data_IF_154930685354
#
_entry.id   IF_154930685354
#
_cell.length_a   1.000
_cell.length_b   1.000
_cell.length_c   1.000
_cell.angle_alpha   90.00
_cell.angle_beta   90.00
_cell.angle_gamma   90.00
#
_symmetry.space_group_name_H-M   'P 1'
#
loop_
_entity.id
_entity.type
_entity.pdbx_description
1 polymer ?
#
# COMPACT_ATOMS: atom_id res chain seq x y z
N UNK A 1 5.41 16.03 32.42
CA UNK A 1 4.91 16.06 31.35
C UNK A 1 3.77 16.30 30.62
N UNK A 2 4.03 17.48 29.56
CA UNK A 2 3.02 18.31 29.08
C UNK A 2 1.49 17.92 29.12
N UNK A 3 0.62 18.44 29.23
CA UNK A 3 -0.87 18.13 29.00
C UNK A 3 -0.74 17.41 27.69
N UNK A 4 -0.23 18.23 26.59
CA UNK A 4 -0.21 17.66 25.10
C UNK A 4 0.50 16.50 25.20
N UNK A 5 1.45 16.06 25.52
CA UNK A 5 1.78 14.34 25.50
C UNK A 5 1.69 13.41 25.84
N UNK A 6 0.94 13.44 27.03
CA UNK A 6 0.09 12.20 27.34
C UNK A 6 -0.94 12.32 26.35
N UNK A 7 -2.29 13.37 25.74
CA UNK A 7 -3.08 13.39 24.67
C UNK A 7 -2.49 12.89 23.76
N UNK A 8 -1.15 12.77 23.41
CA UNK A 8 -0.28 12.00 22.02
C UNK A 8 -0.28 10.31 22.37
N UNK A 9 0.39 10.31 23.39
CA UNK A 9 0.40 9.46 24.07
C UNK A 9 -0.64 8.31 23.66
N UNK A 10 -1.84 8.72 24.17
CA UNK A 10 -3.37 7.76 24.78
C UNK A 10 -3.65 7.71 23.39
N UNK A 11 -3.56 8.65 22.57
CA UNK A 11 -4.24 8.40 20.87
C UNK A 11 -3.02 7.67 19.74
N UNK A 12 -2.02 7.80 20.69
CA UNK A 12 -0.97 6.56 19.78
C UNK A 12 -1.71 5.15 20.55
N UNK A 13 -1.88 4.89 21.87
CA UNK A 13 -2.44 3.76 21.87
C UNK A 13 -3.38 3.08 21.99
N UNK A 14 -4.52 3.73 21.41
CA UNK A 14 -6.26 3.78 21.47
C UNK A 14 -5.82 3.30 19.62
N UNK A 15 -5.37 4.35 18.42
CA UNK A 15 -5.17 3.50 17.48
C UNK A 15 -4.33 2.70 17.57
N UNK A 16 -3.09 1.97 17.85
CA UNK A 16 -2.51 0.73 18.02
C UNK A 16 -3.43 -0.51 18.13
N UNK A 17 -4.21 -0.21 19.33
CA UNK A 17 -4.90 -1.16 19.94
C UNK A 17 -5.73 -1.49 19.25
N UNK A 18 -6.45 -0.57 18.11
CA UNK A 18 -7.43 -0.43 17.29
C UNK A 18 -7.30 -1.30 16.07
N UNK A 19 -5.90 -1.23 15.86
CA UNK A 19 -5.56 -1.26 14.68
C UNK A 19 -5.15 -3.25 14.98
N UNK A 20 -4.35 -3.36 16.25
CA UNK A 20 -4.27 -4.70 16.54
C UNK A 20 -5.94 -5.46 16.65
N UNK A 21 -6.79 -4.72 17.09
CA UNK A 21 -7.90 -5.55 17.44
C UNK A 21 -8.35 -5.82 15.95
N UNK A 22 -8.86 -5.08 14.88
CA UNK A 22 -8.73 -5.25 13.14
C UNK A 22 -8.10 -6.49 12.87
N UNK A 23 -6.92 -6.36 12.73
CA UNK A 23 -6.02 -7.68 12.36
C UNK A 23 -6.33 -9.07 13.19
N UNK A 24 -6.49 -8.85 14.55
CA UNK A 24 -7.37 -10.37 15.22
C UNK A 24 -8.33 -10.45 14.25
N UNK A 25 -9.13 -9.76 14.24
CA UNK A 25 -10.86 -10.25 13.75
C UNK A 25 -10.34 -10.51 12.20
N UNK A 26 -9.10 -9.98 11.25
CA UNK A 26 -9.01 -10.46 9.85
C UNK A 26 -8.65 -11.73 9.87
N UNK A 27 -7.79 -11.82 11.11
CA UNK A 27 -6.83 -13.43 10.95
C UNK A 27 -8.15 -14.55 11.23
N UNK A 28 -8.98 -14.43 11.73
CA UNK A 28 -10.19 -15.51 11.84
C UNK A 28 -10.46 -15.52 10.49
N UNK A 29 -10.84 -14.88 9.89
CA UNK A 29 -11.52 -14.74 8.37
C UNK A 29 -10.63 -15.74 7.06
N UNK A 30 -9.18 -15.39 7.38
CA UNK A 30 -8.12 -15.66 6.67
C UNK A 30 -7.65 -17.14 6.53
N UNK A 31 -7.67 -18.08 6.27
CA UNK A 31 -7.59 -19.60 6.48
C UNK A 31 -6.43 -19.82 5.32
N UNK A 32 -6.18 -18.97 4.44
CA UNK A 32 -5.37 -19.19 2.92
C UNK A 32 -4.36 -17.86 3.01
N UNK A 33 -3.53 -18.40 2.57
CA UNK A 33 -2.53 -17.29 1.48
C UNK A 33 -2.61 -16.87 0.86
N UNK A 34 -4.10 -17.01 -0.30
CA UNK A 34 -4.61 -16.02 -1.19
C UNK A 34 -5.03 -14.73 -0.34
N UNK A 35 -5.97 -15.70 0.38
CA UNK A 35 -6.89 -14.78 1.85
C UNK A 35 -6.33 -13.47 2.09
N UNK A 36 -4.37 -13.86 2.89
CA UNK A 36 -4.02 -12.45 3.53
C UNK A 36 -3.14 -11.48 2.97
N UNK A 37 -2.71 -12.18 1.35
CA UNK A 37 -2.17 -11.41 0.52
C UNK A 37 -3.25 -10.37 -0.47
N UNK A 38 -4.31 -11.04 -0.60
CA UNK A 38 -4.93 -10.86 -1.39
C UNK A 38 -6.45 -10.20 -1.37
N UNK A 39 -6.73 -10.55 -0.36
CA UNK A 39 -7.75 -10.18 0.71
C UNK A 39 -9.09 -11.55 -0.37
N UNK A 40 -8.52 -12.62 -0.33
CA UNK A 40 -9.23 -13.59 -1.43
C UNK A 40 -9.67 -13.11 -2.59
N UNK A 41 -9.27 -12.16 -3.14
CA UNK A 41 -9.42 -11.35 -4.92
C UNK A 41 -11.05 -10.79 -4.33
N UNK A 42 -11.71 -10.87 -3.16
CA UNK A 42 -13.18 -10.26 -3.72
C UNK A 42 -12.95 -8.74 -3.09
N UNK A 43 -12.07 -8.01 -2.89
CA UNK A 43 -12.15 -6.75 -2.79
C UNK A 43 -12.38 -5.57 -3.81
N UNK A 44 -13.27 -4.89 -4.01
CA UNK A 44 -14.16 -3.64 -5.07
C UNK A 44 -13.12 -2.67 -4.83
N UNK A 45 -12.69 -2.08 -6.75
CA UNK A 45 -12.14 -1.15 -7.08
C UNK A 45 -11.44 0.13 -6.14
N UNK A 46 -12.21 0.40 -5.56
CA UNK A 46 -12.27 1.53 -4.64
C UNK A 46 -11.62 1.01 -2.97
N UNK A 47 -11.41 -0.41 -2.47
CA UNK A 47 -10.98 -0.95 -1.79
C UNK A 47 -9.34 -0.93 -1.73
N UNK A 48 -9.15 -1.38 -3.13
CA UNK A 48 -8.22 -2.35 -3.53
C UNK A 48 -7.23 -0.37 -4.03
N UNK A 49 -7.58 0.05 -4.65
CA UNK A 49 -7.26 1.59 -4.32
C UNK A 49 -6.54 2.36 -3.55
N UNK A 50 -7.46 2.32 -2.77
CA UNK A 50 -7.13 3.16 -0.99
C UNK A 50 -6.20 2.52 -0.45
N UNK A 51 -6.30 1.14 -0.62
CA UNK A 51 -5.16 0.42 0.19
C UNK A 51 -4.00 0.22 -0.55
N UNK A 52 -3.85 0.35 -1.78
CA UNK A 52 -2.52 0.62 -2.59
C UNK A 52 -1.88 1.91 -2.46
N UNK A 53 -2.55 2.58 -2.33
CA UNK A 53 -2.09 4.31 -1.81
C UNK A 53 -1.57 4.38 -0.53
N UNK A 54 -2.39 3.66 0.61
CA UNK A 54 -1.88 3.57 1.95
C UNK A 54 -0.67 2.49 1.88
N UNK A 55 -0.25 1.99 0.99
CA UNK A 55 0.80 1.32 1.01
C UNK A 55 1.97 1.81 0.54
N UNK A 56 1.51 2.60 -0.80
CA UNK A 56 2.89 2.94 -1.17
C UNK A 56 3.42 4.14 -1.02
N UNK A 57 2.46 4.82 -0.67
CA UNK A 57 2.63 6.40 -0.60
C UNK A 57 3.55 6.44 0.93
N UNK A 58 2.51 5.78 1.95
CA UNK A 58 3.21 5.74 3.46
C UNK A 58 3.25 6.98 4.48
N UNK A 59 4.20 7.14 5.10
CA UNK A 59 4.21 8.76 5.56
C UNK A 59 4.78 10.14 4.79
N UNK A 60 5.17 9.72 3.43
CA UNK A 60 5.79 10.98 2.64
C UNK A 60 4.60 11.19 2.05
N UNK A 61 3.45 11.00 1.74
CA UNK A 61 2.29 12.25 1.41
C UNK A 61 2.14 12.98 2.61
N UNK A 62 1.97 12.51 3.44
CA UNK A 62 1.28 13.22 4.52
C UNK A 62 2.79 14.36 5.67
N UNK A 63 3.60 13.74 5.60
CA UNK A 63 4.93 14.83 6.12
C UNK A 63 5.81 14.96 5.39
N UNK A 64 6.56 14.24 4.41
CA UNK A 64 7.70 14.62 3.22
C UNK A 64 7.06 15.68 2.11
N UNK A 65 6.06 15.35 1.56
CA UNK A 65 5.31 16.91 0.65
C UNK A 65 5.06 17.78 1.30
N UNK A 66 4.31 17.89 2.26
CA UNK A 66 4.21 18.81 2.85
C UNK A 66 5.52 19.61 3.46
N UNK A 67 6.38 18.87 4.31
CA UNK A 67 7.60 19.42 4.72
C UNK A 67 8.61 19.92 3.68
N UNK A 68 8.19 18.83 2.23
CA UNK A 68 9.27 19.71 1.05
C UNK A 68 8.65 21.06 0.75
N UNK A 69 7.14 21.40 0.79
CA UNK A 69 6.48 22.28 0.47
C UNK A 69 6.90 23.36 1.29
N UNK A 70 7.24 23.23 2.76
CA UNK A 70 7.82 24.04 3.86
C UNK A 70 8.68 24.51 3.43
N UNK A 71 9.93 23.74 3.21
CA UNK A 71 11.81 23.93 2.84
C UNK A 71 12.08 24.48 1.81
N UNK A 72 10.54 24.25 0.54
CA UNK A 72 11.63 24.69 -1.14
C UNK A 72 10.38 25.22 -1.45
N UNK A 73 9.69 25.60 -1.17
CA UNK A 73 8.08 26.07 -1.64
C UNK A 73 7.45 25.47 -2.36
N UNK A 74 6.46 25.88 -2.75
CA UNK A 74 5.43 25.43 -3.64
C UNK A 74 5.80 24.75 -4.97
N UNK A 75 6.70 25.28 -5.21
CA UNK A 75 6.67 24.87 -7.04
C UNK A 75 7.66 23.39 -7.00
N UNK A 76 8.59 23.04 -6.11
CA UNK A 76 8.90 21.75 -6.46
C UNK A 76 8.13 20.81 -5.80
N UNK A 77 7.39 20.73 -4.37
CA UNK A 77 6.16 19.35 -3.95
C UNK A 77 4.80 19.96 -5.12
N UNK A 78 4.63 21.05 -5.66
CA UNK A 78 3.47 20.90 -6.86
C UNK A 78 3.84 19.71 -8.37
N UNK A 79 5.63 20.00 -8.54
CA UNK A 79 6.26 19.39 -9.43
C UNK A 79 5.95 17.75 -9.20
N UNK A 80 6.21 17.70 -8.20
CA UNK A 80 6.47 15.99 -7.12
C UNK A 80 5.56 15.50 -7.47
N UNK A 81 4.18 16.52 -7.01
CA UNK A 81 3.17 16.14 -6.81
C UNK A 81 2.17 15.41 -8.34
N UNK A 82 2.36 16.23 -9.45
CA UNK A 82 1.62 16.33 -10.35
C UNK A 82 2.34 15.07 -10.97
N UNK A 83 3.79 14.99 -10.68
CA UNK A 83 4.59 13.72 -11.29
C UNK A 83 4.36 12.19 -10.92
N UNK A 84 3.72 12.45 -9.73
CA UNK A 84 3.44 11.00 -8.72
C UNK A 84 1.93 10.60 -9.23
N UNK A 85 1.06 11.90 -9.52
CA UNK A 85 -0.44 11.96 -9.74
C UNK A 85 -0.61 11.06 -11.39
N UNK A 86 0.30 11.30 -12.44
CA UNK A 86 0.64 11.16 -13.87
C UNK A 86 1.49 9.50 -13.58
N UNK A 87 2.67 9.52 -12.98
CA UNK A 87 3.21 8.04 -12.78
C UNK A 87 2.21 7.13 -12.54
N UNK A 88 1.65 7.61 -11.51
CA UNK A 88 0.33 6.24 -10.70
C UNK A 88 -0.81 6.22 -11.65
N UNK A 89 -1.02 7.00 -12.26
CA UNK A 89 -2.09 6.73 -13.13
C UNK A 89 -1.83 5.77 -14.76
N UNK A 90 -0.35 6.33 -15.05
CA UNK A 90 -0.01 5.47 -16.23
C UNK A 90 0.83 3.94 -15.95
N UNK A 91 1.04 3.87 -14.37
CA UNK A 91 1.24 2.56 -14.01
C UNK A 91 0.39 1.14 -13.82
N UNK A 92 -1.29 2.10 -13.22
CA UNK A 92 -2.09 1.30 -13.02
C UNK A 92 -2.96 1.20 -14.58
N UNK A 93 -2.80 2.07 -15.37
CA UNK A 93 -3.16 1.95 -16.96
C UNK A 93 -2.76 0.57 -17.89
N UNK A 94 -1.30 0.92 -17.32
CA UNK A 94 -0.61 0.42 -18.87
C UNK A 94 0.73 -1.40 -17.85
N UNK A 95 1.19 -1.09 -16.86
CA UNK A 95 1.88 -1.95 -16.04
C UNK A 95 1.07 -3.06 -15.18
N UNK A 96 -0.13 -2.40 -14.36
CA UNK A 96 -0.64 -3.14 -13.22
C UNK A 96 -1.75 -4.55 -14.36
N UNK A 97 -2.41 -3.78 -15.61
CA UNK A 97 -3.14 -4.85 -16.36
C UNK A 97 -2.40 -5.84 -16.86
N UNK A 98 -1.75 -5.54 -17.29
CA UNK A 98 0.04 -6.65 -18.07
C UNK A 98 0.38 -7.33 -17.00
N UNK A 99 1.14 -6.78 -15.58
CA UNK A 99 1.64 -7.92 -14.97
C UNK A 99 0.25 -8.85 -14.15
N UNK A 100 -1.03 -8.18 -14.07
CA UNK A 100 -2.01 -9.26 -13.38
C UNK A 100 -2.31 -10.17 -14.85
N UNK A 101 -2.53 -10.30 -16.15
CA UNK A 101 -2.25 -11.31 -16.84
C UNK A 101 -1.37 -11.97 -16.89
N UNK A 102 0.29 -12.29 -16.87
CA UNK A 102 0.78 -12.86 -17.39
C UNK A 102 1.51 -13.34 -15.85
N UNK A 103 0.89 -12.60 -14.57
CA UNK A 103 0.79 -13.29 -13.44
C UNK A 103 -0.10 -14.79 -13.22
N UNK A 104 -1.49 -14.40 -13.78
CA UNK A 104 -2.22 -15.46 -14.02
C UNK A 104 -1.35 -16.87 -14.56
N UNK A 105 -1.08 -16.19 -15.77
CA UNK A 105 -0.86 -17.36 -17.03
C UNK A 105 0.62 -17.94 -16.21
N UNK A 106 1.62 -17.01 -15.12
CA UNK A 106 2.30 -17.99 -14.57
C UNK A 106 1.99 -18.86 -13.68
N UNK A 107 1.38 -19.24 -13.50
CA UNK A 107 1.09 -20.60 -12.21
C UNK A 107 0.06 -19.32 -11.15
N UNK A 108 -0.67 -18.61 -11.55
CA UNK A 108 -1.67 -17.89 -10.60
C UNK A 108 -0.90 -17.03 -9.71
N UNK A 109 0.83 -16.32 -10.25
CA UNK A 109 1.40 -15.86 -9.03
C UNK A 109 0.91 -14.86 -7.98
N UNK A 110 0.94 -15.00 -6.87
CA UNK A 110 0.96 -14.35 -6.06
C UNK A 110 1.72 -12.83 -5.57
N UNK A 111 2.57 -13.05 -5.77
CA UNK A 111 4.04 -12.28 -5.24
C UNK A 111 4.90 -11.88 -6.62
N UNK A 112 5.56 -10.65 -6.67
CA UNK A 112 6.69 -10.83 -7.62
C UNK A 112 7.23 -12.10 -7.41
N UNK A 113 8.34 -11.95 -6.67
CA UNK A 113 9.53 -13.17 -6.44
C UNK A 113 9.08 -14.72 -6.97
N UNK A 114 7.53 -14.81 -6.59
CA UNK A 114 6.20 -16.27 -7.12
C UNK A 114 6.70 -16.21 -8.24
N UNK A 115 5.97 -14.99 -9.27
CA UNK A 115 6.20 -14.63 -10.83
C UNK A 115 7.77 -14.93 -11.30
N UNK A 116 8.04 -14.41 -10.74
CA UNK A 116 9.72 -14.45 -11.83
C UNK A 116 10.20 -16.12 -11.10
N UNK A 117 10.16 -16.58 -9.97
CA UNK A 117 10.12 -17.84 -10.23
C UNK A 117 9.33 -19.08 -11.45
N UNK A 118 8.60 -18.85 -11.24
CA UNK A 118 7.87 -19.55 -12.07
C UNK A 118 8.21 -19.33 -13.69
N UNK A 119 8.34 -18.00 -13.59
CA UNK A 119 8.62 -17.46 -15.34
C UNK A 119 10.21 -17.86 -15.93
N UNK A 120 10.87 -18.02 -14.77
CA UNK A 120 12.96 -18.42 -15.41
C UNK A 120 12.47 -19.82 -14.70
N UNK A 121 11.88 -20.20 -14.17
CA UNK A 121 12.13 -21.36 -13.73
C UNK A 121 13.69 -21.64 -12.43
N UNK A 122 13.61 -20.54 -12.08
CA UNK A 122 14.71 -20.44 -11.19
C UNK A 122 14.21 -20.64 -9.48
N UNK A 123 14.77 -21.94 -9.19
CA UNK A 123 14.10 -21.86 -7.51
C UNK A 123 15.67 -21.03 -6.38
N UNK A 124 16.36 -20.27 -6.79
CA UNK A 124 17.15 -19.71 -5.89
C UNK A 124 16.70 -18.51 -5.32
#
# INVERSE_FOLDING_TARGET
MTTSHICIMIAIIVYLGAMIYVGYLCSKKNNDTSGFYLGGRKLGPLVTAMSAEASDMSSWLLMGLPGLAYLSGIADAGWTAIGLAIGTYLNWKIVAKRIRLYTHVAGNSITLPSFFSNRFRDNR
#
